data_IF_463961766498
#
_entry.id   IF_463961766498
#
_cell.length_a   1.000
_cell.length_b   1.000
_cell.length_c   1.000
_cell.angle_alpha   90.00
_cell.angle_beta   90.00
_cell.angle_gamma   90.00
#
_symmetry.space_group_name_H-M   'P 1'
#
loop_
_entity.id
_entity.type
_entity.pdbx_description
1 polymer ?
#
# COMPACT_ATOMS: atom_id res chain seq x y z
N UNK A 1 38.52 -11.59 24.05
CA UNK A 1 37.07 -12.60 23.58
C UNK A 1 37.06 -11.11 22.54
N UNK A 2 36.56 -11.94 21.36
CA UNK A 2 35.79 -11.15 20.44
C UNK A 2 34.22 -11.38 20.06
N UNK A 3 33.61 -10.06 20.81
CA UNK A 3 32.42 -10.76 20.63
C UNK A 3 31.82 -10.80 19.60
N UNK A 4 31.44 -11.70 19.07
CA UNK A 4 30.57 -11.92 17.54
C UNK A 4 29.28 -11.48 17.73
N UNK A 5 29.02 -10.39 17.07
CA UNK A 5 27.84 -10.28 17.14
C UNK A 5 26.36 -11.31 16.21
N UNK A 6 25.66 -11.93 17.07
CA UNK A 6 24.61 -12.32 16.80
C UNK A 6 24.00 -11.52 15.80
N UNK A 7 24.09 -12.15 14.19
CA UNK A 7 23.08 -11.48 13.43
C UNK A 7 21.94 -11.77 13.37
N UNK A 8 21.01 -10.82 14.14
CA UNK A 8 19.68 -10.96 14.49
C UNK A 8 18.92 -10.92 12.93
N UNK A 9 18.56 -12.05 13.02
CA UNK A 9 17.64 -11.70 11.05
C UNK A 9 16.53 -10.28 11.70
N UNK A 10 16.68 -9.24 10.79
CA UNK A 10 15.58 -8.50 10.91
C UNK A 10 14.87 -8.84 10.38
N UNK A 11 13.51 -8.39 11.33
CA UNK A 11 12.25 -8.90 10.51
C UNK A 11 11.42 -7.55 10.39
N UNK A 12 10.79 -7.75 8.94
CA UNK A 12 9.76 -6.06 8.36
C UNK A 12 8.30 -6.74 8.23
N UNK A 13 7.76 -6.34 8.96
CA UNK A 13 6.48 -6.19 8.37
C UNK A 13 5.21 -4.82 7.62
N UNK A 14 5.50 -5.30 6.14
CA UNK A 14 5.09 -4.43 4.94
C UNK A 14 3.13 -4.66 5.57
N UNK A 15 2.68 -3.85 5.99
CA UNK A 15 1.19 -3.59 5.49
C UNK A 15 0.94 -3.10 4.49
N UNK A 16 0.49 -3.32 3.66
CA UNK A 16 -0.02 -3.17 2.27
C UNK A 16 -1.49 -3.11 2.10
N UNK A 17 -2.22 -2.52 0.64
CA UNK A 17 -3.04 -2.65 0.09
C UNK A 17 -3.68 -4.07 -1.21
N UNK A 18 -4.70 -4.51 -0.96
CA UNK A 18 -5.06 -5.59 -1.63
C UNK A 18 -3.99 -5.79 -2.99
N UNK A 19 -4.32 -5.19 -3.90
CA UNK A 19 -3.39 -5.47 -5.46
C UNK A 19 -2.43 -5.27 -5.49
N UNK A 20 -1.87 -4.91 -4.26
CA UNK A 20 0.17 -5.04 -4.13
C UNK A 20 1.08 -6.35 -4.02
N UNK A 21 0.01 -7.53 -4.21
CA UNK A 21 0.33 -8.80 -3.25
C UNK A 21 1.80 -9.34 -4.49
N UNK A 22 1.30 -9.23 -5.78
CA UNK A 22 2.10 -9.51 -6.45
C UNK A 22 3.49 -8.58 -6.71
N UNK A 23 3.30 -7.17 -6.73
CA UNK A 23 4.28 -6.77 -6.81
C UNK A 23 5.28 -6.64 -5.78
N UNK A 24 4.53 -7.17 -4.36
CA UNK A 24 5.86 -7.31 -3.21
C UNK A 24 6.43 -8.49 -2.88
N UNK A 25 5.31 -9.40 -3.38
CA UNK A 25 6.26 -11.06 -3.84
C UNK A 25 7.07 -11.04 -5.10
N UNK A 26 6.90 -10.09 -5.87
CA UNK A 26 8.57 -9.64 -7.29
C UNK A 26 9.34 -9.39 -6.23
N UNK A 27 9.44 -8.16 -5.83
CA UNK A 27 10.01 -6.93 -5.25
C UNK A 27 10.89 -7.34 -3.92
N UNK A 28 10.56 -8.44 -3.08
CA UNK A 28 11.12 -8.58 -1.63
C UNK A 28 12.26 -9.20 -1.79
N UNK A 29 12.15 -10.52 -2.31
CA UNK A 29 13.16 -11.54 -2.82
C UNK A 29 14.28 -10.66 -3.17
N UNK A 30 14.24 -9.93 -4.29
CA UNK A 30 16.02 -9.41 -4.52
C UNK A 30 16.14 -8.36 -3.57
N UNK A 31 15.15 -7.34 -2.98
CA UNK A 31 15.65 -6.50 -2.16
C UNK A 31 16.20 -6.83 -0.98
N UNK A 32 15.87 -8.31 -0.24
CA UNK A 32 16.38 -9.20 0.66
C UNK A 32 17.86 -9.52 0.39
N UNK A 33 17.72 -9.94 -0.71
CA UNK A 33 19.24 -9.94 -1.39
C UNK A 33 20.42 -9.29 -1.47
N UNK A 34 19.80 -7.72 -1.80
CA UNK A 34 20.99 -6.99 -2.18
C UNK A 34 21.28 -6.54 -0.61
N UNK A 35 19.92 -6.44 0.09
CA UNK A 35 20.50 -5.94 1.48
C UNK A 35 21.52 -6.89 2.46
N UNK A 36 21.23 -7.98 2.09
CA UNK A 36 22.59 -9.14 2.67
C UNK A 36 23.52 -8.67 2.40
N UNK A 37 24.05 -8.09 0.71
CA UNK A 37 24.97 -8.21 0.06
C UNK A 37 25.77 -6.73 0.77
N UNK A 38 24.52 -5.70 0.88
CA UNK A 38 25.11 -4.17 1.49
C UNK A 38 25.40 -4.05 2.98
N UNK A 39 24.90 -5.16 3.67
CA UNK A 39 25.32 -5.17 5.00
C UNK A 39 25.88 -6.17 5.79
N UNK A 40 26.85 -6.44 5.10
CA UNK A 40 27.72 -7.25 5.38
C UNK A 40 27.50 -9.18 6.04
N UNK A 41 25.99 -9.76 5.59
CA UNK A 41 25.36 -10.19 5.31
C UNK A 41 24.41 -10.95 5.95
N UNK A 42 23.77 -9.82 6.51
CA UNK A 42 22.76 -9.78 7.96
C UNK A 42 21.37 -9.63 7.12
N UNK A 43 20.54 -10.93 7.90
CA UNK A 43 19.35 -11.59 7.14
C UNK A 43 17.91 -11.32 7.28
N UNK A 44 17.87 -9.99 6.03
CA UNK A 44 16.34 -9.71 6.34
C UNK A 44 15.70 -10.52 5.68
N UNK A 45 14.23 -10.45 6.60
CA UNK A 45 12.84 -11.09 6.36
C UNK A 45 11.72 -10.34 5.98
N UNK A 46 11.06 -9.90 4.93
CA UNK A 46 9.85 -9.04 4.81
C UNK A 46 8.58 -9.93 4.89
N UNK A 47 8.23 -9.47 6.22
CA UNK A 47 6.67 -10.00 5.90
C UNK A 47 5.34 -8.93 4.89
N UNK A 48 4.72 -9.78 5.27
CA UNK A 48 3.42 -8.91 4.22
C UNK A 48 2.37 -9.57 4.67
N UNK A 49 1.56 -8.01 4.59
CA UNK A 49 -0.37 -7.96 4.95
C UNK A 49 -0.89 -7.23 4.33
N UNK A 50 -1.99 -8.03 3.76
CA UNK A 50 -2.83 -7.38 2.43
C UNK A 50 -4.39 -7.47 2.59
N UNK A 51 -4.97 -6.38 2.47
CA UNK A 51 -6.63 -6.16 3.12
C UNK A 51 -6.61 -5.07 2.44
N UNK A 52 -8.16 -4.53 2.12
CA UNK A 52 -8.19 -3.15 1.98
C UNK A 52 -7.14 -1.59 2.54
N UNK A 53 -7.29 -1.17 2.08
CA UNK A 53 -6.14 0.25 2.59
C UNK A 53 -6.73 0.37 3.92
N UNK A 54 -7.71 0.81 3.82
CA UNK A 54 -8.41 1.51 5.58
C UNK A 54 -8.90 0.28 6.04
N UNK A 55 -8.90 -0.92 6.47
CA UNK A 55 -8.79 -1.56 6.89
C UNK A 55 -7.42 -2.34 7.42
N UNK A 56 -6.09 -2.12 7.01
CA UNK A 56 -5.01 -2.12 7.27
C UNK A 56 -4.82 -0.85 7.92
N UNK A 57 -4.88 0.07 7.88
CA UNK A 57 -4.72 1.62 8.71
C UNK A 57 -5.76 0.98 10.01
N UNK A 58 -6.71 0.74 10.08
CA UNK A 58 -7.54 0.42 11.07
C UNK A 58 -6.68 -0.83 12.52
N UNK A 59 -6.36 -1.81 11.74
CA UNK A 59 -5.62 -2.92 11.86
C UNK A 59 -4.15 -2.62 12.72
N UNK A 60 -3.69 -1.50 11.95
CA UNK A 60 -2.71 -0.71 12.96
C UNK A 60 -3.26 -0.19 13.99
N UNK A 61 -3.93 0.94 13.80
CA UNK A 61 -4.45 1.85 15.22
C UNK A 61 -4.98 0.71 16.26
N UNK A 62 -5.27 -0.09 15.30
CA UNK A 62 -5.68 -1.45 17.07
C UNK A 62 -4.52 -2.40 17.40
N UNK A 63 -3.24 -2.27 17.33
CA UNK A 63 -2.40 -3.45 17.35
C UNK A 63 -1.57 -3.87 16.46
N UNK A 64 -1.89 -4.01 15.52
CA UNK A 64 -1.08 -4.42 14.23
C UNK A 64 0.14 -3.98 14.72
N UNK A 65 1.42 -4.55 14.55
CA UNK A 65 2.89 -3.54 14.75
C UNK A 65 3.10 -3.72 13.20
N UNK A 66 2.91 -3.12 12.28
CA UNK A 66 3.66 -2.84 11.29
C UNK A 66 4.80 -1.95 11.19
N UNK A 67 6.20 -2.33 10.38
CA UNK A 67 6.96 -1.62 9.89
C UNK A 67 7.38 -0.30 9.25
N UNK A 68 6.33 -0.99 8.04
CA UNK A 68 6.32 -0.14 6.69
C UNK A 68 4.83 -0.12 6.14
N UNK A 69 3.97 1.09 6.15
CA UNK A 69 3.16 1.05 4.98
C UNK A 69 2.39 1.22 3.52
N UNK A 70 2.24 0.74 3.06
CA UNK A 70 2.26 0.76 1.72
C UNK A 70 0.74 1.19 1.36
N UNK A 71 0.21 2.00 0.92
CA UNK A 71 -1.11 2.43 0.94
C UNK A 71 -1.44 2.90 -0.19
N UNK A 72 -2.19 2.68 -1.18
CA UNK A 72 -2.71 3.62 -3.04
C UNK A 72 -4.02 5.13 -2.19
N UNK A 73 -3.57 5.10 -0.83
CA UNK A 73 -4.53 6.55 -0.21
C UNK A 73 -3.73 7.10 0.46
N UNK A 74 -3.59 8.49 0.52
CA UNK A 74 -3.03 9.35 1.14
C UNK A 74 -3.69 10.05 2.95
N UNK A 75 -5.12 9.62 2.66
CA UNK A 75 -6.24 9.71 4.08
C UNK A 75 -5.81 8.50 4.97
N UNK A 76 -5.54 7.20 4.10
CA UNK A 76 -4.90 5.76 5.17
C UNK A 76 -3.72 6.21 5.71
N UNK A 77 -2.79 6.74 5.04
CA UNK A 77 -1.41 7.29 6.14
C UNK A 77 -1.78 7.97 6.82
N UNK A 78 -2.13 9.29 6.57
CA UNK A 78 -3.04 10.22 7.40
C UNK A 78 -3.47 10.08 8.45
N UNK A 79 -4.15 8.92 8.38
CA UNK A 79 -4.88 8.42 10.10
C UNK A 79 -4.09 7.63 10.89
N UNK A 80 -2.99 7.23 10.55
CA UNK A 80 -1.57 6.69 10.98
C UNK A 80 -0.86 7.80 11.89
N UNK A 81 -1.37 9.08 11.54
CA UNK A 81 -0.17 10.38 12.20
C UNK A 81 -1.42 10.58 13.11
N UNK A 82 -2.66 11.14 12.37
CA UNK A 82 -3.68 11.84 12.94
C UNK A 82 -4.31 11.12 14.34
N UNK A 83 -4.73 9.85 14.55
CA UNK A 83 -5.47 8.99 15.36
C UNK A 83 -4.12 7.81 16.30
N UNK A 84 -3.03 7.36 15.50
CA UNK A 84 -1.99 6.80 15.92
C UNK A 84 -1.07 7.78 16.71
N UNK A 85 -0.31 8.66 16.11
CA UNK A 85 0.87 9.39 16.48
C UNK A 85 1.76 8.35 16.39
N UNK A 86 1.98 7.28 14.92
CA UNK A 86 2.91 6.31 14.60
C UNK A 86 3.89 7.18 13.69
N UNK A 87 3.22 8.06 12.64
CA UNK A 87 4.63 8.93 11.74
C UNK A 87 4.04 9.70 12.15
N UNK A 88 5.55 11.12 11.81
CA UNK A 88 5.30 12.27 12.04
C UNK A 88 4.45 13.14 10.56
N UNK A 89 3.91 14.19 11.20
CA UNK A 89 3.10 14.92 10.52
C UNK A 89 3.98 15.41 9.16
N UNK A 90 5.07 15.23 9.13
CA UNK A 90 5.63 15.33 7.79
C UNK A 90 5.97 14.12 7.00
N UNK A 91 5.09 13.22 6.80
CA UNK A 91 5.32 11.88 6.55
C UNK A 91 5.65 12.10 5.45
N UNK A 92 4.58 12.89 4.43
CA UNK A 92 4.74 13.04 2.67
C UNK A 92 6.15 14.00 2.40
N UNK A 93 6.72 14.77 2.81
CA UNK A 93 8.01 15.13 2.18
C UNK A 93 8.59 14.05 2.72
N UNK A 94 9.24 12.85 3.45
CA UNK A 94 10.20 12.42 3.92
C UNK A 94 10.91 11.42 2.75
N UNK A 95 9.71 11.26 1.84
CA UNK A 95 10.82 10.97 0.36
C UNK A 95 10.19 11.34 -0.60
N UNK A 96 10.95 11.24 -1.48
CA UNK A 96 10.47 12.03 -3.24
C UNK A 96 9.32 11.65 -3.24
N UNK A 97 8.51 12.96 -4.46
CA UNK A 97 7.37 12.39 -5.32
C UNK A 97 5.94 12.39 -4.09
N UNK A 98 6.31 13.22 -2.86
CA UNK A 98 5.82 12.97 -1.85
C UNK A 98 5.03 11.53 -1.26
N UNK A 99 6.08 10.81 -1.06
CA UNK A 99 6.12 9.40 -1.06
C UNK A 99 5.27 8.74 -1.75
N UNK A 100 5.41 8.85 -3.12
CA UNK A 100 4.62 7.93 -4.02
C UNK A 100 5.94 7.34 -4.90
N UNK A 101 6.33 6.84 -4.56
CA UNK A 101 7.11 5.82 -5.71
C UNK A 101 6.72 5.22 -7.22
N UNK A 102 5.80 5.63 -7.18
CA UNK A 102 4.93 5.09 -8.52
C UNK A 102 3.12 5.76 -8.54
N UNK A 103 2.76 6.11 -9.53
CA UNK A 103 1.39 5.89 -10.09
C UNK A 103 1.13 5.19 -10.62
N UNK A 104 -0.54 4.86 -10.66
CA UNK A 104 -1.73 4.15 -12.19
C UNK A 104 -2.51 5.30 -12.12
N UNK A 105 -3.15 4.10 -13.40
CA UNK A 105 -4.76 5.25 -13.93
C UNK A 105 -5.17 3.92 -13.40
N UNK A 106 -6.93 4.41 -13.56
CA UNK A 106 -7.96 3.62 -13.44
C UNK A 106 -8.75 3.59 -14.73
N UNK A 107 -8.83 1.93 -15.40
CA UNK A 107 -9.01 1.79 -16.81
C UNK A 107 -10.71 0.48 -16.80
N UNK A 108 -11.10 0.40 -17.97
CA UNK A 108 -11.82 -0.22 -17.74
C UNK A 108 -11.38 -1.91 -17.71
N UNK A 109 -12.02 -2.61 -17.17
CA UNK A 109 -11.93 -4.09 -17.36
C UNK A 109 -13.05 -5.00 -17.95
N UNK A 110 -12.93 -5.55 -19.27
CA UNK A 110 -14.36 -5.78 -19.91
C UNK A 110 -14.13 -7.45 -20.62
N UNK A 111 -15.33 -8.25 -20.03
CA UNK A 111 -15.18 -9.56 -21.02
C UNK A 111 -14.29 -9.28 -22.66
N UNK A 112 -13.56 -10.78 -22.80
CA UNK A 112 -13.51 -10.38 -23.98
C UNK A 112 -14.69 -10.46 -25.45
N UNK A 113 -14.15 -9.33 -26.24
CA UNK A 113 -14.91 -8.76 -27.21
C UNK A 113 -15.47 -7.59 -27.31
N UNK A 114 -15.36 -7.33 -25.61
CA UNK A 114 -16.38 -6.08 -25.43
C UNK A 114 -17.84 -6.24 -25.64
N UNK A 115 -18.32 -6.95 -25.13
CA UNK A 115 -19.55 -7.71 -25.53
C UNK A 115 -20.89 -6.17 -25.53
N UNK A 116 -20.18 -5.58 -24.37
CA UNK A 116 -21.36 -4.02 -24.35
C UNK A 116 -20.85 -3.10 -25.01
N UNK A 117 -19.98 -2.77 -25.32
CA UNK A 117 -19.23 -1.67 -26.29
C UNK A 117 -18.71 -0.70 -25.10
N UNK A 118 -18.14 -0.54 -23.89
CA UNK A 118 -17.97 -0.48 -23.14
C UNK A 118 -16.56 0.79 -23.36
N UNK A 119 -16.87 2.04 -23.71
CA UNK A 119 -15.58 2.92 -23.94
C UNK A 119 -15.63 4.38 -23.23
N UNK A 120 -16.38 4.63 -22.40
CA UNK A 120 -16.37 5.88 -21.55
C UNK A 120 -17.36 5.19 -20.53
N UNK A 121 -17.26 6.78 -19.50
CA UNK A 121 -18.38 6.27 -18.11
C UNK A 121 -19.35 6.21 -18.38
N UNK A 122 -20.17 7.29 -20.07
CA UNK A 122 -21.44 7.38 -19.79
C UNK A 122 -21.96 5.77 -20.09
N UNK A 123 -20.92 5.07 -20.95
CA UNK A 123 -21.21 3.43 -20.76
C UNK A 123 -21.56 2.55 -19.45
N UNK A 124 -21.40 3.26 -18.26
CA UNK A 124 -21.41 2.43 -17.21
C UNK A 124 -22.62 2.78 -16.82
N UNK A 125 -23.92 3.74 -17.05
CA UNK A 125 -25.03 3.96 -16.74
C UNK A 125 -26.06 3.76 -16.90
N UNK A 126 -25.60 2.59 -17.92
CA UNK A 126 -26.88 2.13 -19.08
C UNK A 126 -27.20 0.84 -18.40
N UNK A 127 -28.85 0.66 -18.00
CA UNK A 127 -29.33 -0.47 -17.93
C UNK A 127 -28.84 -1.49 -18.12
N UNK A 128 -28.62 -2.05 -19.04
CA UNK A 128 -28.06 -3.11 -19.60
C UNK A 128 -26.23 -3.74 -18.97
N UNK A 129 -26.05 -2.84 -17.97
CA UNK A 129 -24.21 -2.70 -17.54
C UNK A 129 -24.39 -3.21 -16.02
N UNK A 130 -23.70 -4.38 -15.69
CA UNK A 130 -23.49 -4.62 -14.38
C UNK A 130 -22.46 -4.66 -13.67
N UNK A 131 -21.80 -3.38 -12.81
CA UNK A 131 -21.30 -2.68 -12.18
C UNK A 131 -20.35 -3.89 -11.70
N UNK A 132 -19.11 -4.30 -11.51
CA UNK A 132 -18.94 -4.77 -9.60
C UNK A 132 -17.57 -3.70 -9.34
N UNK A 133 -17.99 -3.44 -7.85
CA UNK A 133 -16.90 -2.41 -7.72
C UNK A 133 -16.61 -3.39 -5.85
N UNK A 134 -15.16 -2.71 -5.45
CA UNK A 134 -15.13 -2.85 -4.19
C UNK A 134 -16.17 -2.02 -2.88
N UNK A 135 -15.91 -2.77 -1.55
CA UNK A 135 -16.40 -1.90 -1.26
C UNK A 135 -15.45 -0.32 -0.55
N UNK A 136 -16.31 0.59 -0.25
CA UNK A 136 -15.36 2.22 -0.49
C UNK A 136 -15.50 2.90 0.86
N UNK A 137 -16.14 1.68 2.07
CA UNK A 137 -15.70 1.97 3.45
C UNK A 137 -14.43 1.50 3.61
N UNK A 138 -14.07 0.33 3.11
CA UNK A 138 -13.02 -0.37 3.47
C UNK A 138 -11.37 -0.72 2.50
N UNK A 139 -12.13 0.29 1.15
CA UNK A 139 -10.93 0.09 -0.15
C UNK A 139 -10.38 1.07 -0.76
N UNK A 140 -9.48 1.45 -0.43
CA UNK A 140 -8.79 3.21 -1.32
C UNK A 140 -9.65 2.88 -2.83
N UNK A 141 -9.46 1.33 -3.77
CA UNK A 141 -9.56 1.79 -4.92
C UNK A 141 -11.22 1.49 -5.36
N UNK A 142 -12.02 1.34 -4.03
CA UNK A 142 -13.76 1.47 -4.65
C UNK A 142 -13.53 3.64 -4.14
N UNK A 143 -13.11 4.09 -2.90
CA UNK A 143 -12.74 5.45 -2.97
C UNK A 143 -12.36 6.06 -4.32
N UNK A 144 -11.52 5.97 -5.07
CA UNK A 144 -10.84 5.99 -5.83
C UNK A 144 -12.72 6.09 -7.49
N UNK A 145 -12.88 5.16 -7.13
CA UNK A 145 -14.00 4.83 -8.32
C UNK A 145 -14.98 5.62 -8.10
N UNK A 146 -15.10 5.70 -6.73
CA UNK A 146 -16.57 7.04 -6.67
C UNK A 146 -16.03 8.42 -6.77
N UNK A 147 -14.74 8.54 -6.70
CA UNK A 147 -13.99 10.36 -6.86
C UNK A 147 -14.58 10.89 -8.08
N UNK A 148 -14.59 9.97 -9.27
CA UNK A 148 -13.90 10.11 -10.26
C UNK A 148 -14.89 11.12 -11.53
N UNK A 149 -15.14 12.27 -10.82
CA UNK A 149 -14.73 13.57 -11.81
C UNK A 149 -14.35 14.30 -12.12
N UNK A 150 -13.36 13.69 -12.62
CA UNK A 150 -12.05 14.69 -13.20
C UNK A 150 -10.91 13.75 -12.78
N UNK A 151 -10.11 13.16 -13.81
CA UNK A 151 -9.20 12.58 -13.96
C UNK A 151 -8.03 12.62 -12.81
N UNK A 152 -7.70 11.88 -12.02
CA UNK A 152 -6.53 11.82 -10.94
C UNK A 152 -5.79 10.83 -11.18
N UNK A 153 -4.55 10.74 -11.22
CA UNK A 153 -3.69 9.25 -10.94
C UNK A 153 -3.92 8.41 -9.34
N UNK A 154 -4.15 7.23 -9.30
CA UNK A 154 -4.05 6.63 -7.90
C UNK A 154 -2.64 6.63 -7.64
N UNK A 155 -2.15 7.11 -6.84
CA UNK A 155 -0.89 6.83 -5.99
C UNK A 155 -0.28 5.79 -5.38
N UNK A 156 0.41 5.07 -5.44
CA UNK A 156 1.42 4.14 -4.22
C UNK A 156 1.55 5.05 -3.09
N UNK A 157 1.17 5.22 -2.27
CA UNK A 157 1.95 6.17 -0.65
C UNK A 157 2.91 4.95 0.21
N UNK A 158 4.04 5.04 0.13
CA UNK A 158 4.71 4.35 1.11
C UNK A 158 5.05 5.39 2.63
N UNK A 159 4.59 4.91 3.58
CA UNK A 159 5.22 5.77 4.80
C UNK A 159 6.26 4.66 5.32
N UNK A 160 7.27 5.60 6.23
CA UNK A 160 8.56 5.18 6.70
C UNK A 160 8.51 4.55 7.81
N UNK A 161 8.62 3.70 8.62
CA UNK A 161 8.91 3.37 9.66
C UNK A 161 8.81 3.73 11.45
N UNK A 162 7.46 3.18 11.47
CA UNK A 162 6.40 3.21 12.25
C UNK A 162 7.14 3.19 13.62
N UNK A 163 7.00 4.68 14.68
CA UNK A 163 7.46 4.49 16.34
C UNK A 163 7.26 3.26 16.65
N UNK A 164 8.40 2.61 16.91
CA UNK A 164 8.60 1.43 18.32
C UNK A 164 7.53 2.09 18.89
N UNK A 165 6.40 0.80 19.98
CA UNK A 165 5.53 0.98 20.83
C UNK A 165 6.74 1.49 22.00
N UNK A 166 6.83 2.32 22.41
CA UNK A 166 8.02 2.38 24.48
C UNK A 166 5.98 2.34 25.00
N UNK A 167 6.29 0.80 25.22
CA UNK A 167 6.40 0.26 26.35
C UNK A 167 7.41 0.47 27.58
#
# INVERSE_FOLDING_TARGET
MLLVAQAQATELLNSSYDVSRELFAALNPPFEQQWAKDNGGDKLTIKQSHAGSSKQALAILQGLKADVVTYNQVTDVQILHDKGNLIPADWQSRLPNNSSPFYSTMGFLVRKGNPKNIHDWNDLVRSDVKLIFPNPKTSGNARYTYWRHGARRIKLMAAIKLKPNSL
#
